data_IF_171854590789
#
_entry.id   IF_171854590789
#
_cell.length_a   1.000
_cell.length_b   1.000
_cell.length_c   1.000
_cell.angle_alpha   90.00
_cell.angle_beta   90.00
_cell.angle_gamma   90.00
#
_symmetry.space_group_name_H-M   'P 1'
#
loop_
_entity.id
_entity.type
_entity.pdbx_description
1 polymer ?
#
# COMPACT_ATOMS: atom_id res chain seq x y z
N UNK A 1 -29.16 -73.81 -24.77
CA UNK A 1 -28.36 -72.56 -24.24
C UNK A 1 -28.75 -71.31 -24.80
N UNK A 2 -29.32 -70.51 -24.31
CA UNK A 2 -29.64 -68.74 -24.90
C UNK A 2 -28.98 -68.26 -23.89
N UNK A 3 -27.28 -67.82 -23.83
CA UNK A 3 -26.81 -66.73 -22.61
C UNK A 3 -27.29 -65.15 -23.87
N UNK A 4 -28.33 -64.97 -23.21
CA UNK A 4 -28.81 -63.33 -23.72
C UNK A 4 -27.37 -62.42 -22.69
N UNK A 5 -26.47 -61.63 -23.76
CA UNK A 5 -26.10 -61.12 -23.35
C UNK A 5 -27.03 -59.57 -22.79
N UNK A 6 -26.93 -58.94 -21.30
CA UNK A 6 -27.49 -58.07 -20.82
C UNK A 6 -26.77 -56.61 -21.58
N UNK A 7 -27.23 -55.56 -21.89
CA UNK A 7 -26.61 -54.27 -22.74
C UNK A 7 -26.30 -52.94 -21.82
N UNK A 8 -25.11 -52.92 -21.83
CA UNK A 8 -24.35 -52.03 -20.77
C UNK A 8 -24.62 -50.58 -21.74
N UNK A 9 -26.13 -50.16 -20.84
CA UNK A 9 -26.62 -48.99 -21.13
C UNK A 9 -26.80 -48.03 -19.99
N UNK A 10 -25.77 -48.31 -19.40
CA UNK A 10 -26.13 -46.99 -18.34
C UNK A 10 -25.15 -45.94 -17.75
N UNK A 11 -23.54 -46.06 -18.25
CA UNK A 11 -22.89 -45.37 -18.06
C UNK A 11 -22.48 -44.16 -18.80
N UNK A 12 -22.53 -43.84 -20.06
CA UNK A 12 -22.75 -42.82 -20.26
C UNK A 12 -23.17 -41.22 -19.79
N UNK A 13 -24.20 -41.44 -18.95
CA UNK A 13 -25.02 -40.15 -18.60
C UNK A 13 -24.01 -39.73 -17.28
N UNK A 14 -23.47 -41.03 -16.40
CA UNK A 14 -23.04 -40.27 -15.08
C UNK A 14 -21.61 -39.54 -15.72
N UNK A 15 -21.06 -40.07 -16.70
CA UNK A 15 -19.33 -39.57 -17.29
C UNK A 15 -20.16 -37.43 -17.46
N UNK A 16 -20.95 -37.19 -18.52
CA UNK A 16 -21.29 -36.07 -18.26
C UNK A 16 -21.57 -34.72 -17.45
N UNK A 17 -22.26 -35.79 -16.46
CA UNK A 17 -22.89 -35.32 -15.28
C UNK A 17 -21.56 -34.87 -14.52
N UNK A 18 -20.92 -36.03 -14.12
CA UNK A 18 -18.80 -35.76 -13.75
C UNK A 18 -18.17 -34.63 -13.76
N UNK A 19 -18.48 -34.35 -15.47
CA UNK A 19 -17.28 -33.32 -16.29
C UNK A 19 -18.25 -31.80 -16.47
N UNK A 20 -19.98 -32.04 -15.89
CA UNK A 20 -19.95 -30.39 -15.37
C UNK A 20 -19.87 -30.30 -14.32
N UNK A 21 -19.86 -30.84 -13.34
CA UNK A 21 -19.54 -30.81 -11.53
C UNK A 21 -18.62 -30.07 -11.65
N UNK A 22 -17.46 -31.20 -12.49
CA UNK A 22 -15.93 -30.74 -12.48
C UNK A 22 -15.87 -29.18 -12.80
N UNK A 23 -16.45 -28.66 -14.54
CA UNK A 23 -16.76 -27.09 -14.98
C UNK A 23 -16.82 -26.56 -13.66
N UNK A 24 -18.23 -26.60 -13.12
CA UNK A 24 -18.91 -25.85 -12.44
C UNK A 24 -17.92 -25.16 -10.82
N UNK A 25 -17.34 -26.86 -10.20
CA UNK A 25 -16.02 -26.58 -9.17
C UNK A 25 -14.86 -25.45 -9.91
N UNK A 26 -14.31 -25.95 -11.06
CA UNK A 26 -13.27 -24.71 -11.49
C UNK A 26 -14.06 -23.53 -12.15
N UNK A 27 -15.11 -23.23 -12.27
CA UNK A 27 -15.59 -21.87 -12.12
C UNK A 27 -15.23 -21.18 -10.93
N UNK A 28 -15.90 -21.77 -9.64
CA UNK A 28 -16.48 -21.36 -8.39
C UNK A 28 -14.73 -20.81 -7.75
N UNK A 29 -14.13 -22.54 -8.01
CA UNK A 29 -12.22 -22.15 -7.74
C UNK A 29 -11.51 -20.83 -8.17
N UNK A 30 -11.86 -20.38 -9.23
CA UNK A 30 -11.60 -19.31 -9.97
C UNK A 30 -12.20 -17.82 -9.39
N UNK A 31 -13.65 -18.12 -9.48
CA UNK A 31 -14.26 -16.95 -8.85
C UNK A 31 -13.77 -16.44 -7.30
N UNK A 32 -13.32 -17.74 -6.13
CA UNK A 32 -12.53 -17.43 -4.69
C UNK A 32 -11.60 -17.02 -4.86
N UNK A 33 -10.90 -17.43 -5.80
CA UNK A 33 -9.32 -17.09 -5.89
C UNK A 33 -9.25 -15.32 -6.67
N UNK A 34 -9.94 -14.65 -7.03
CA UNK A 34 -10.63 -13.99 -7.73
C UNK A 34 -10.95 -12.82 -6.30
N UNK A 35 -11.25 -13.19 -5.82
CA UNK A 35 -12.34 -12.44 -4.73
C UNK A 35 -11.06 -12.72 -3.90
N UNK A 36 -10.28 -13.31 -3.42
CA UNK A 36 -9.20 -12.89 -2.83
C UNK A 36 -8.10 -12.24 -3.15
N UNK A 37 -7.57 -11.96 -4.45
CA UNK A 37 -6.74 -11.29 -5.33
C UNK A 37 -7.18 -9.82 -5.02
N UNK A 38 -8.16 -9.86 -5.50
CA UNK A 38 -9.37 -8.99 -4.55
C UNK A 38 -8.80 -7.63 -3.29
N UNK A 39 -9.11 -8.81 -2.75
CA UNK A 39 -9.40 -8.88 -1.18
C UNK A 39 -7.59 -8.32 -1.13
N UNK A 40 -6.58 -9.05 -1.52
CA UNK A 40 -4.84 -8.84 -1.60
C UNK A 40 -4.89 -7.23 -2.07
N UNK A 41 -5.11 -7.10 -3.29
CA UNK A 41 -4.95 -5.07 -3.85
C UNK A 41 -5.80 -4.51 -2.92
N UNK A 42 -6.63 -4.89 -2.72
CA UNK A 42 -7.61 -3.84 -1.57
C UNK A 42 -6.65 -3.29 0.06
N UNK A 43 -6.01 -4.18 0.26
CA UNK A 43 -5.12 -4.29 1.67
C UNK A 43 -4.22 -3.47 1.14
N UNK A 44 -3.27 -3.56 -0.18
CA UNK A 44 -2.09 -3.24 -0.55
C UNK A 44 -2.67 -1.12 -0.81
N UNK A 45 -3.91 -1.34 -1.16
CA UNK A 45 -4.41 0.01 -2.06
C UNK A 45 -4.78 1.03 -0.35
N UNK A 46 -5.21 0.56 0.65
CA UNK A 46 -5.25 1.14 1.68
C UNK A 46 -4.23 1.43 2.46
N UNK A 47 -3.07 0.31 2.91
CA UNK A 47 -1.71 0.81 2.58
C UNK A 47 -1.02 1.99 2.35
N UNK A 48 -1.34 2.10 1.15
CA UNK A 48 -0.90 3.25 0.24
C UNK A 48 -1.39 5.03 0.39
N UNK A 49 -2.99 3.95 0.89
CA UNK A 49 -3.75 5.42 1.25
C UNK A 49 -3.28 5.98 2.69
N UNK A 50 -3.00 5.24 3.60
CA UNK A 50 -2.36 5.74 5.00
C UNK A 50 -0.86 6.13 4.97
N UNK A 51 -0.33 5.89 3.85
CA UNK A 51 1.27 6.52 3.18
C UNK A 51 0.85 7.50 3.01
N UNK A 52 -0.01 7.49 2.40
CA UNK A 52 -0.39 9.33 1.81
C UNK A 52 -0.68 10.19 2.67
N UNK A 53 -1.24 9.54 3.57
CA UNK A 53 -1.97 10.62 4.64
C UNK A 53 -0.65 11.27 5.78
N UNK A 54 0.31 10.48 5.86
CA UNK A 54 1.69 10.64 6.50
C UNK A 54 2.73 11.96 5.62
N UNK A 55 2.54 11.52 4.24
CA UNK A 55 3.49 12.67 3.78
C UNK A 55 2.77 14.12 3.33
N UNK A 56 3.36 15.15 3.84
CA UNK A 56 2.99 16.26 3.82
C UNK A 56 2.78 16.56 2.00
N UNK A 57 1.73 16.87 1.64
CA UNK A 57 1.19 17.28 0.41
C UNK A 57 0.42 18.64 0.55
N UNK A 58 0.39 19.09 -0.66
CA UNK A 58 -0.53 20.15 -1.26
C UNK A 58 -2.05 19.42 -1.36
N UNK A 59 -3.19 20.05 -0.61
CA UNK A 59 -4.89 19.50 -0.98
C UNK A 59 -4.85 18.97 -2.16
N UNK A 60 -3.83 19.57 -3.04
CA UNK A 60 -4.41 19.70 -4.74
C UNK A 60 -3.85 18.55 -5.18
N UNK A 61 -2.72 17.67 -4.43
CA UNK A 61 -1.82 16.90 -5.36
C UNK A 61 -2.21 15.82 -5.20
N UNK A 62 -2.43 14.44 -6.73
CA UNK A 62 -2.88 13.84 -7.04
C UNK A 62 -1.76 12.57 -7.32
N UNK A 63 -1.11 12.06 -6.11
CA UNK A 63 -0.04 10.92 -5.83
C UNK A 63 -0.44 9.78 -6.38
N UNK A 64 0.49 9.69 -7.50
CA UNK A 64 0.40 8.01 -8.47
C UNK A 64 1.03 6.85 -7.16
N UNK A 65 1.28 6.08 -7.53
CA UNK A 65 2.27 4.73 -6.48
C UNK A 65 3.48 5.07 -6.44
N UNK A 66 3.87 5.55 -7.07
CA UNK A 66 5.36 5.69 -7.70
C UNK A 66 5.83 7.16 -6.68
N UNK A 67 4.81 8.59 -6.86
CA UNK A 67 5.27 9.11 -6.65
C UNK A 67 4.98 9.00 -4.78
N UNK A 68 4.51 8.51 -4.56
CA UNK A 68 3.87 8.16 -3.14
C UNK A 68 5.14 7.73 -2.53
N UNK A 69 5.91 6.64 -2.75
CA UNK A 69 6.70 5.82 -2.63
C UNK A 69 8.62 7.23 -2.92
N UNK A 70 8.47 7.57 -3.68
CA UNK A 70 9.75 8.67 -3.72
C UNK A 70 9.40 9.72 -2.45
N UNK A 71 8.08 10.42 -2.69
CA UNK A 71 7.66 11.54 -1.89
C UNK A 71 8.03 10.77 0.10
N UNK A 72 7.57 9.66 -0.10
CA UNK A 72 7.81 8.83 1.57
C UNK A 72 9.16 9.25 1.48
N UNK A 73 9.90 8.76 0.78
CA UNK A 73 11.60 8.65 0.83
C UNK A 73 12.37 9.73 1.27
N UNK A 74 11.76 11.01 0.16
CA UNK A 74 12.85 12.40 0.43
C UNK A 74 11.81 13.02 1.67
N UNK A 75 10.65 12.62 2.62
CA UNK A 75 10.37 12.71 3.97
C UNK A 75 11.30 12.51 4.96
N UNK A 76 11.55 11.07 4.69
CA UNK A 76 12.07 10.30 5.84
C UNK A 76 13.69 11.37 5.54
N UNK A 77 14.35 11.43 4.19
CA UNK A 77 15.45 12.31 4.45
C UNK A 77 15.72 13.37 4.90
N UNK A 78 14.39 14.27 4.58
CA UNK A 78 14.43 15.37 5.29
C UNK A 78 14.52 15.35 6.78
N UNK A 79 13.30 14.61 7.50
CA UNK A 79 13.83 14.30 8.55
C UNK A 79 15.04 14.39 9.46
N UNK A 80 15.81 12.91 9.05
CA UNK A 80 16.53 12.31 9.01
C UNK A 80 17.41 13.93 9.46
N UNK A 81 17.86 14.87 8.12
CA UNK A 81 18.78 16.01 8.47
C UNK A 81 18.15 16.76 9.75
N UNK A 82 16.75 17.17 9.57
CA UNK A 82 16.63 17.99 10.75
C UNK A 82 17.33 17.06 12.36
N UNK A 83 17.08 15.73 12.16
CA UNK A 83 17.47 15.44 13.39
C UNK A 83 19.12 15.83 13.58
N UNK A 84 19.95 15.44 12.32
CA UNK A 84 21.25 15.79 12.40
C UNK A 84 21.54 17.21 12.76
N UNK A 85 20.57 18.04 12.29
CA UNK A 85 20.78 19.54 12.45
C UNK A 85 20.51 20.39 14.03
N UNK A 86 19.45 19.57 14.40
CA UNK A 86 19.42 19.83 16.28
C UNK A 86 20.16 19.11 17.02
N UNK A 87 20.57 17.88 16.99
CA UNK A 87 21.90 17.39 17.66
C UNK A 87 23.21 18.00 17.27
N UNK A 88 23.39 18.86 16.17
CA UNK A 88 24.72 19.60 16.49
C UNK A 88 24.67 20.58 17.33
N UNK A 89 23.13 21.31 17.49
CA UNK A 89 22.69 22.81 17.85
C UNK A 89 22.94 22.47 19.59
N UNK A 90 23.28 21.09 19.82
CA UNK A 90 22.94 20.57 21.27
C UNK A 90 24.33 21.17 22.34
N UNK A 91 25.62 21.27 21.50
CA UNK A 91 26.86 21.19 21.81
C UNK A 91 27.25 23.35 21.97
N UNK A 92 26.36 23.88 22.02
CA UNK A 92 26.64 25.61 22.27
C UNK A 92 25.04 26.44 23.27
N UNK A 93 24.36 25.56 23.09
CA UNK A 93 23.10 26.50 24.28
C UNK A 93 22.59 25.80 25.44
N UNK A 94 23.75 25.25 26.71
CA UNK A 94 22.91 24.99 27.91
C UNK A 94 22.49 26.64 28.58
N UNK A 95 22.44 27.11 28.11
CA UNK A 95 21.33 28.56 28.88
C UNK A 95 20.32 29.27 28.35
N UNK A 96 20.16 29.01 27.37
CA UNK A 96 18.48 29.38 26.77
C UNK A 96 17.01 28.78 25.76
N UNK A 97 17.71 27.57 26.32
CA UNK A 97 16.70 26.52 26.46
C UNK A 97 15.86 26.20 27.15
N UNK A 98 15.56 26.74 28.20
CA UNK A 98 14.89 26.51 29.05
C UNK A 98 13.13 27.12 28.55
N UNK A 99 13.15 28.31 27.67
CA UNK A 99 12.13 28.86 27.08
C UNK A 99 11.00 28.38 25.99
N UNK A 100 11.80 27.39 25.45
CA UNK A 100 10.57 27.10 24.17
C UNK A 100 10.46 26.19 24.10
N UNK A 101 10.69 24.89 25.25
CA UNK A 101 10.39 23.30 24.31
C UNK A 101 8.78 22.91 24.42
N UNK A 102 7.84 23.97 24.85
CA UNK A 102 6.78 23.61 24.98
C UNK A 102 5.94 24.57 23.60
N UNK A 103 6.12 25.03 23.04
CA UNK A 103 5.52 26.30 21.95
C UNK A 103 6.10 25.51 20.62
N UNK A 104 5.36 24.96 19.84
CA UNK A 104 5.27 24.46 18.31
C UNK A 104 6.16 23.75 17.35
N UNK A 105 5.80 22.37 17.72
CA UNK A 105 6.05 21.56 16.79
C UNK A 105 4.68 21.39 15.92
N UNK A 106 3.88 22.27 15.53
CA UNK A 106 2.95 22.57 15.20
C UNK A 106 3.29 21.68 13.24
N UNK A 107 1.83 20.42 13.51
CA UNK A 107 2.53 19.66 12.30
C UNK A 107 2.62 20.80 10.82
N UNK A 108 2.02 21.69 10.55
CA UNK A 108 2.28 22.94 9.80
C UNK A 108 3.63 23.39 9.48
N UNK A 109 4.01 23.47 10.40
CA UNK A 109 5.71 24.00 10.38
C UNK A 109 6.69 22.60 9.70
N UNK A 110 6.40 21.61 10.13
CA UNK A 110 7.07 20.82 9.51
C UNK A 110 6.55 20.57 8.15
N UNK A 111 5.45 20.20 7.78
CA UNK A 111 4.82 20.36 6.44
C UNK A 111 5.18 21.63 5.65
N UNK A 112 5.32 23.10 6.04
CA UNK A 112 5.64 23.86 5.52
C UNK A 112 7.32 23.75 5.09
N UNK A 113 8.40 23.58 5.88
CA UNK A 113 9.26 23.27 5.53
C UNK A 113 9.51 22.29 4.61
N UNK A 114 9.26 21.26 4.77
CA UNK A 114 9.10 20.23 4.03
C UNK A 114 8.91 20.36 2.49
N UNK A 115 7.80 21.30 2.02
CA UNK A 115 7.46 21.86 1.43
C UNK A 115 8.04 22.94 0.27
N UNK A 116 8.92 24.00 1.04
CA UNK A 116 10.04 24.53 1.22
C UNK A 116 11.02 23.78 0.34
N UNK A 117 11.62 22.64 1.07
CA UNK A 117 12.74 22.02 0.88
C UNK A 117 12.86 21.36 -0.52
N UNK A 118 11.46 20.84 -0.28
CA UNK A 118 11.53 19.77 -1.98
C UNK A 118 11.06 20.80 -3.24
N UNK A 119 10.80 22.19 -2.96
CA UNK A 119 10.23 23.33 -3.58
C UNK A 119 12.08 23.99 -4.25
N UNK A 120 13.03 23.72 -3.73
CA UNK A 120 14.19 24.33 -3.25
C UNK A 120 15.34 23.77 -4.87
N UNK A 121 14.77 22.32 -4.65
CA UNK A 121 15.32 22.28 -6.21
C UNK A 121 16.48 20.88 -6.74
N UNK A 122 16.58 20.77 -5.28
CA UNK A 122 17.35 19.19 -5.62
C UNK A 122 16.78 18.06 -5.96
N UNK A 123 15.44 17.80 -6.00
CA UNK A 123 14.63 16.68 -6.66
C UNK A 123 14.08 16.76 -8.00
N UNK A 124 14.02 17.32 -8.30
CA UNK A 124 12.71 17.30 -9.84
C UNK A 124 13.45 16.39 -11.01
N UNK A 125 14.72 15.55 -10.54
CA UNK A 125 14.44 14.52 -11.47
C UNK A 125 14.13 12.74 -11.55
#
# INVERSE_FOLDING_TARGET
MYHVMEPRRAEMGKNRERRRRSSTDSQHQRMVANVRERQRTQSLNDAFACLRNIIPTLPSDKLSKIQTLRLASSYIHFLYRILEETDHLQEHTIQEAEIVKEEYIHPDALSYAFSVWRMEGEFSH
#
